data_IF_313968226614
#
_entry.id   IF_313968226614
#
_cell.length_a   1.000
_cell.length_b   1.000
_cell.length_c   1.000
_cell.angle_alpha   90.00
_cell.angle_beta   90.00
_cell.angle_gamma   90.00
#
_symmetry.space_group_name_H-M   'P 1'
#
loop_
_entity.id
_entity.type
_entity.pdbx_description
1 polymer ?
#
# COMPACT_ATOMS: atom_id res chain seq x y z
N UNK A 1 3.80 -11.35 55.28
CA UNK A 1 3.38 -11.97 54.36
C UNK A 1 1.96 -10.77 53.83
N UNK A 2 2.75 -10.45 52.52
CA UNK A 2 2.36 -9.91 51.86
C UNK A 2 0.96 -10.84 50.35
N UNK A 3 -0.14 -10.26 50.92
CA UNK A 3 -1.25 -10.70 50.13
C UNK A 3 -1.18 -10.65 48.88
N UNK A 4 -0.81 -11.53 48.02
CA UNK A 4 -1.73 -11.31 46.63
C UNK A 4 -2.49 -10.27 46.12
N UNK A 5 -1.69 -9.07 45.67
CA UNK A 5 -2.13 -8.00 45.17
C UNK A 5 -2.74 -8.40 43.57
N UNK A 6 -3.78 -8.03 43.99
CA UNK A 6 -5.18 -8.29 42.80
C UNK A 6 -4.37 -8.25 41.44
N UNK A 7 -4.40 -9.44 40.82
CA UNK A 7 -3.91 -9.98 39.30
C UNK A 7 -4.91 -8.78 38.54
N UNK A 8 -5.17 -7.53 38.14
CA UNK A 8 -5.86 -6.97 37.41
C UNK A 8 -6.27 -7.55 35.83
N UNK A 9 -7.88 -7.76 35.73
CA UNK A 9 -8.37 -8.71 34.75
C UNK A 9 -7.79 -7.93 33.43
N UNK A 10 -7.40 -7.24 33.48
CA UNK A 10 -6.78 -5.91 32.44
C UNK A 10 -5.34 -6.84 32.33
N UNK A 11 -4.66 -6.85 32.82
CA UNK A 11 -3.53 -7.44 32.92
C UNK A 11 -2.86 -8.49 32.03
N UNK A 12 -4.20 -9.46 32.76
CA UNK A 12 -4.35 -10.92 31.91
C UNK A 12 -5.00 -11.09 30.73
N UNK A 13 -5.56 -10.23 30.20
CA UNK A 13 -6.43 -10.22 28.90
C UNK A 13 -5.37 -9.91 28.32
N UNK A 14 -4.79 -8.79 28.21
CA UNK A 14 -3.62 -7.81 27.26
C UNK A 14 -2.55 -8.83 27.73
N UNK A 15 -2.35 -9.74 28.49
CA UNK A 15 -0.94 -10.48 28.09
C UNK A 15 -1.56 -11.97 27.28
N UNK A 16 -2.90 -12.10 27.42
CA UNK A 16 -3.27 -12.82 26.37
C UNK A 16 -3.29 -12.54 25.40
N UNK A 17 -3.90 -11.17 24.76
CA UNK A 17 -4.04 -10.70 23.71
C UNK A 17 -2.41 -10.34 22.84
N UNK A 18 -1.45 -10.36 23.72
CA UNK A 18 -0.37 -10.07 23.03
C UNK A 18 0.09 -11.48 22.38
N UNK A 19 -0.08 -12.54 23.20
CA UNK A 19 0.35 -13.74 23.26
C UNK A 19 -0.50 -14.56 22.06
N UNK A 20 -1.68 -14.14 21.65
CA UNK A 20 -2.17 -14.76 20.28
C UNK A 20 -1.50 -13.57 19.00
N UNK A 21 -1.41 -12.37 19.30
CA UNK A 21 -1.01 -11.26 18.44
C UNK A 21 0.57 -12.28 17.60
N UNK A 22 1.63 -12.65 18.73
CA UNK A 22 2.82 -13.00 18.66
C UNK A 22 2.64 -14.52 18.13
N UNK A 23 1.42 -15.25 18.23
CA UNK A 23 1.33 -16.75 18.08
C UNK A 23 0.75 -16.66 16.17
N UNK A 24 -0.22 -15.18 16.16
CA UNK A 24 -0.21 -15.19 14.75
C UNK A 24 0.74 -14.89 13.77
N UNK A 25 1.62 -13.86 14.43
CA UNK A 25 2.84 -13.63 12.95
C UNK A 25 3.24 -14.64 12.86
N UNK A 26 4.02 -15.10 13.94
CA UNK A 26 4.48 -16.90 13.92
C UNK A 26 4.08 -17.75 12.99
N UNK A 27 2.69 -18.04 12.90
CA UNK A 27 1.93 -18.54 11.84
C UNK A 27 2.44 -18.13 10.66
N UNK A 28 2.01 -17.02 10.56
CA UNK A 28 2.28 -16.24 8.92
C UNK A 28 3.61 -16.26 8.53
N UNK A 29 4.63 -16.14 9.19
CA UNK A 29 5.99 -16.48 9.04
C UNK A 29 6.02 -18.23 8.11
N UNK A 30 5.25 -18.53 8.76
CA UNK A 30 5.89 -20.14 8.85
C UNK A 30 4.46 -20.48 7.71
N UNK A 31 3.55 -19.96 7.33
CA UNK A 31 3.07 -20.17 5.78
C UNK A 31 3.82 -19.86 4.92
N UNK A 32 4.51 -18.20 4.97
CA UNK A 32 5.58 -17.76 4.20
C UNK A 32 6.69 -18.78 3.63
N UNK A 33 6.98 -18.86 5.03
CA UNK A 33 8.34 -20.50 4.95
C UNK A 33 7.74 -21.46 3.70
N UNK A 34 6.48 -22.05 4.50
CA UNK A 34 6.27 -23.43 4.00
C UNK A 34 5.63 -23.03 2.18
N UNK A 35 5.19 -21.58 1.66
CA UNK A 35 5.09 -21.49 1.12
C UNK A 35 6.55 -21.46 -0.48
N UNK A 36 7.46 -20.70 0.46
CA UNK A 36 8.64 -20.60 -0.24
C UNK A 36 9.19 -21.81 -0.87
N UNK A 37 9.10 -23.22 0.38
CA UNK A 37 9.61 -24.24 0.27
C UNK A 37 9.13 -24.84 -0.90
N UNK A 38 8.00 -24.74 -0.78
CA UNK A 38 7.00 -25.63 -1.83
C UNK A 38 6.96 -25.28 -3.51
N UNK A 39 7.40 -23.81 -3.24
CA UNK A 39 7.99 -23.10 -4.75
C UNK A 39 9.42 -23.61 -4.96
N UNK A 40 10.23 -23.81 -4.30
CA UNK A 40 11.38 -24.84 -4.89
C UNK A 40 11.43 -25.83 -4.92
N UNK A 41 10.23 -26.90 -4.54
CA UNK A 41 10.21 -28.57 -4.84
C UNK A 41 9.52 -28.50 -5.93
N UNK A 42 8.61 -27.32 -6.37
CA UNK A 42 7.72 -27.47 -7.29
C UNK A 42 8.53 -27.19 -8.88
N UNK A 43 10.24 -26.60 -8.65
CA UNK A 43 10.88 -25.83 -9.52
C UNK A 43 10.18 -24.51 -9.96
N UNK A 44 9.32 -24.08 -9.27
CA UNK A 44 8.35 -22.63 -9.40
C UNK A 44 9.68 -21.78 -9.19
N UNK A 45 9.96 -20.80 -10.61
CA UNK A 45 10.91 -19.95 -10.50
C UNK A 45 10.42 -18.83 -8.78
N UNK A 46 11.14 -18.60 -8.29
CA UNK A 46 10.80 -17.22 -7.24
C UNK A 46 9.47 -16.22 -8.04
N UNK A 47 8.53 -16.61 -7.91
CA UNK A 47 7.41 -15.33 -8.37
C UNK A 47 7.80 -14.14 -7.58
N UNK A 48 8.76 -13.13 -8.71
CA UNK A 48 9.08 -12.20 -7.85
C UNK A 48 7.38 -11.97 -8.51
N UNK A 49 6.74 -11.28 -7.56
CA UNK A 49 5.73 -10.42 -7.57
C UNK A 49 6.16 -9.49 -8.30
N UNK A 50 6.49 -9.36 -9.19
CA UNK A 50 6.21 -8.32 -10.43
C UNK A 50 4.84 -8.02 -10.56
N UNK A 51 4.30 -7.21 -9.50
CA UNK A 51 3.06 -6.65 -9.58
C UNK A 51 2.96 -5.80 -10.62
N UNK A 52 3.29 -6.20 -11.88
CA UNK A 52 2.58 -5.56 -13.18
C UNK A 52 1.55 -4.64 -12.94
N UNK A 53 1.61 -3.45 -12.33
CA UNK A 53 0.44 -2.62 -12.18
C UNK A 53 -0.34 -2.68 -13.32
N UNK A 54 -1.64 -3.49 -13.66
CA UNK A 54 -2.23 -3.49 -14.41
C UNK A 54 -3.51 -2.50 -13.93
N UNK A 55 -3.78 -1.58 -14.95
CA UNK A 55 -4.65 -0.53 -14.52
C UNK A 55 -5.69 -0.47 -15.84
N UNK A 56 -6.87 -1.12 -15.97
CA UNK A 56 -7.81 -1.02 -16.96
C UNK A 56 -8.00 0.15 -17.42
N UNK A 57 -7.99 0.76 -18.52
CA UNK A 57 -7.94 1.45 -19.49
C UNK A 57 -9.55 2.32 -19.28
N UNK A 58 -10.35 1.35 -18.52
CA UNK A 58 -12.06 2.28 -18.52
C UNK A 58 -11.41 3.83 -16.95
N UNK A 59 -10.27 2.83 -16.19
CA UNK A 59 -10.10 4.06 -15.07
C UNK A 59 -8.98 5.08 -15.58
N UNK A 60 -8.57 4.86 -16.53
CA UNK A 60 -7.73 6.15 -17.19
C UNK A 60 -8.07 6.74 -17.78
N UNK A 61 -8.94 8.16 -17.26
CA UNK A 61 -9.65 8.99 -17.76
C UNK A 61 -8.89 10.07 -19.17
N UNK A 62 -9.27 10.10 -19.68
CA UNK A 62 -8.94 10.57 -21.09
C UNK A 62 -9.32 11.97 -21.17
N UNK A 63 -7.89 12.42 -21.64
CA UNK A 63 -8.12 14.08 -21.56
C UNK A 63 -7.29 14.67 -20.80
N UNK A 64 -7.05 16.02 -20.50
CA UNK A 64 -6.47 16.68 -19.59
C UNK A 64 -7.71 18.12 -18.77
N UNK A 65 -8.54 17.87 -18.72
CA UNK A 65 -9.18 18.55 -18.28
C UNK A 65 -9.16 19.19 -16.74
N UNK A 66 -9.38 19.38 -16.25
CA UNK A 66 -8.86 20.04 -14.20
C UNK A 66 -9.36 18.55 -13.55
N UNK A 67 -10.51 18.46 -13.63
CA UNK A 67 -11.32 17.00 -13.01
C UNK A 67 -11.02 15.80 -13.53
N UNK A 68 -10.05 15.32 -14.80
CA UNK A 68 -10.01 14.62 -15.13
C UNK A 68 -8.31 14.01 -14.27
N UNK A 69 -7.38 15.59 -14.64
CA UNK A 69 -6.14 15.38 -13.91
C UNK A 69 -6.05 15.04 -12.70
N UNK A 70 -7.27 15.42 -11.24
CA UNK A 70 -7.35 15.82 -10.36
C UNK A 70 -7.39 14.49 -9.80
N UNK A 71 -8.62 13.13 -10.48
CA UNK A 71 -8.82 12.25 -10.61
C UNK A 71 -7.87 10.69 -10.90
N UNK A 72 -7.14 11.07 -11.81
CA UNK A 72 -5.74 10.92 -12.33
C UNK A 72 -4.42 10.46 -10.41
N UNK A 73 -4.23 11.81 -10.47
CA UNK A 73 -3.16 12.27 -9.04
C UNK A 73 -3.94 11.92 -8.36
N UNK A 74 -5.29 11.56 -7.59
CA UNK A 74 -6.21 10.97 -6.39
C UNK A 74 -5.72 9.19 -6.45
N UNK A 75 -5.61 8.35 -7.71
CA UNK A 75 -5.69 7.18 -7.83
C UNK A 75 -4.34 6.94 -7.58
N UNK A 76 -2.74 7.84 -8.67
CA UNK A 76 -1.53 7.70 -8.12
C UNK A 76 -1.35 7.96 -6.56
N UNK A 77 -1.82 8.86 -5.77
CA UNK A 77 -1.64 9.04 -4.24
C UNK A 77 -2.23 7.40 -3.94
N UNK A 78 -3.26 6.95 -4.27
CA UNK A 78 -3.97 5.36 -3.32
C UNK A 78 -2.85 4.64 -3.73
N UNK A 79 -1.94 4.70 -5.09
CA UNK A 79 -1.12 3.63 -5.69
C UNK A 79 0.06 4.24 -4.50
N UNK A 80 0.70 5.17 -4.99
CA UNK A 80 2.21 5.40 -3.81
C UNK A 80 1.46 4.90 -2.21
N UNK A 81 0.45 4.96 -1.63
CA UNK A 81 0.01 4.77 -0.33
C UNK A 81 -0.06 3.38 -0.22
N UNK A 82 -0.44 2.52 -1.33
CA UNK A 82 -0.19 1.30 -1.29
C UNK A 82 1.12 0.23 -1.18
N UNK A 83 1.80 1.34 -1.85
CA UNK A 83 3.57 0.89 -1.57
C UNK A 83 3.98 0.70 -3.43
N UNK A 84 3.38 0.96 -3.90
CA UNK A 84 3.81 1.01 -5.12
C UNK A 84 4.85 2.05 -5.85
N UNK A 85 6.46 1.58 -6.22
CA UNK A 85 7.18 2.76 -6.55
C UNK A 85 6.46 3.56 -7.63
N UNK A 86 7.10 5.05 -7.75
CA UNK A 86 6.84 6.07 -8.94
C UNK A 86 7.41 5.31 -10.54
N UNK A 87 7.99 4.58 -10.30
CA UNK A 87 8.85 4.11 -11.61
C UNK A 87 7.61 2.96 -12.43
N UNK A 88 6.92 2.13 -10.66
CA UNK A 88 5.63 1.15 -11.56
C UNK A 88 4.85 1.88 -11.74
N UNK A 89 4.23 3.10 -11.08
CA UNK A 89 3.29 4.26 -11.85
C UNK A 89 3.34 4.83 -13.10
N UNK A 90 4.04 5.15 -13.62
CA UNK A 90 4.80 5.87 -14.78
C UNK A 90 4.33 4.56 -15.69
N UNK A 91 4.97 3.57 -15.53
CA UNK A 91 5.31 2.49 -16.81
C UNK A 91 3.67 2.08 -16.58
N UNK A 92 3.27 2.09 -15.49
CA UNK A 92 1.29 1.34 -15.83
C UNK A 92 0.77 2.57 -16.50
N UNK A 93 1.01 3.81 -16.19
CA UNK A 93 0.27 4.78 -16.86
C UNK A 93 0.80 5.45 -18.50
N UNK A 94 1.91 4.68 -18.97
CA UNK A 94 2.41 5.34 -19.74
C UNK A 94 3.20 6.69 -20.05
N UNK A 95 2.89 6.86 -18.76
CA UNK A 95 3.66 8.94 -18.02
C UNK A 95 5.20 8.92 -17.97
N UNK A 96 5.41 9.97 -17.92
CA UNK A 96 6.91 10.45 -17.32
C UNK A 96 6.97 10.35 -15.92
N UNK A 97 8.42 9.99 -15.55
CA UNK A 97 8.30 10.06 -13.79
C UNK A 97 8.44 11.10 -13.27
N UNK A 98 8.96 12.40 -13.94
CA UNK A 98 8.68 13.51 -13.54
C UNK A 98 7.20 14.20 -13.25
N UNK A 99 6.08 13.83 -14.16
CA UNK A 99 4.56 13.81 -13.87
C UNK A 99 3.96 13.60 -12.52
N UNK A 100 4.53 12.07 -12.46
CA UNK A 100 3.88 11.77 -10.95
C UNK A 100 5.29 12.12 -9.71
N UNK A 101 6.33 13.02 -9.97
CA UNK A 101 6.61 13.47 -9.21
C UNK A 101 6.26 15.03 -8.80
N UNK A 102 5.61 15.27 -9.76
CA UNK A 102 4.70 17.17 -9.86
C UNK A 102 3.68 16.50 -9.01
N UNK A 103 3.24 15.77 -9.56
CA UNK A 103 1.76 15.36 -8.64
C UNK A 103 1.87 15.18 -7.22
N UNK A 104 3.28 14.45 -6.83
CA UNK A 104 3.40 14.88 -5.11
C UNK A 104 4.03 15.42 -4.87
N UNK A 105 4.52 16.30 -5.48
CA UNK A 105 4.87 17.54 -4.99
C UNK A 105 4.00 18.39 -4.48
N UNK A 106 3.00 18.51 -5.37
CA UNK A 106 1.88 19.42 -5.41
C UNK A 106 0.64 18.95 -4.77
N UNK A 107 1.03 17.86 -3.38
CA UNK A 107 -0.16 17.32 -2.88
C UNK A 107 -1.00 16.30 -3.87
N UNK A 108 -0.81 15.72 -4.48
CA UNK A 108 -1.76 14.57 -5.64
C UNK A 108 -2.90 15.91 -6.08
N UNK A 109 -2.76 17.36 -6.11
CA UNK A 109 -4.21 17.69 -6.67
C UNK A 109 -3.77 18.59 -8.33
N UNK A 110 -4.69 18.87 -8.62
CA UNK A 110 -4.78 19.34 -9.96
C UNK A 110 -4.39 20.98 -9.32
N UNK A 111 -3.65 21.89 -10.18
CA UNK A 111 -2.99 23.36 -9.96
C UNK A 111 -4.09 24.21 -10.23
N UNK A 112 -5.53 23.89 -11.42
CA UNK A 112 -6.43 24.12 -11.82
C UNK A 112 -7.63 24.08 -10.68
N UNK A 113 -7.41 23.18 -9.54
CA UNK A 113 -8.41 22.93 -8.69
C UNK A 113 -7.82 23.55 -7.53
N UNK A 114 -7.16 24.31 -7.26
CA UNK A 114 -6.96 25.02 -6.38
C UNK A 114 -6.89 26.69 -6.40
N UNK A 115 -8.38 26.73 -6.80
CA UNK A 115 -8.93 28.04 -6.67
C UNK A 115 -8.91 29.20 -5.94
N UNK A 116 -7.60 29.60 -5.28
CA UNK A 116 -6.61 30.21 -4.67
C UNK A 116 -5.72 31.27 -5.20
N UNK A 117 -5.51 30.88 -6.53
CA UNK A 117 -4.74 31.76 -7.70
C UNK A 117 -5.57 32.12 -8.58
N UNK A 118 -7.10 32.23 -8.41
CA UNK A 118 -8.21 32.99 -9.68
C UNK A 118 -8.29 33.88 -9.03
N UNK A 119 -6.90 35.28 -9.48
CA UNK A 119 -7.34 36.60 -8.87
C UNK A 119 -7.01 37.45 -10.71
#
# INVERSE_FOLDING_TARGET
MHTLEQINPIHILTARVNGLEKAMREMQETKAQLHRKMAVIMGMKPVEAIKELKIPDAVKTKGNTPEAVDRRYRIWQVLHENGYSISTIAKAWKTDRGSIRNAKNNGWRSRYMNKENCK
#
